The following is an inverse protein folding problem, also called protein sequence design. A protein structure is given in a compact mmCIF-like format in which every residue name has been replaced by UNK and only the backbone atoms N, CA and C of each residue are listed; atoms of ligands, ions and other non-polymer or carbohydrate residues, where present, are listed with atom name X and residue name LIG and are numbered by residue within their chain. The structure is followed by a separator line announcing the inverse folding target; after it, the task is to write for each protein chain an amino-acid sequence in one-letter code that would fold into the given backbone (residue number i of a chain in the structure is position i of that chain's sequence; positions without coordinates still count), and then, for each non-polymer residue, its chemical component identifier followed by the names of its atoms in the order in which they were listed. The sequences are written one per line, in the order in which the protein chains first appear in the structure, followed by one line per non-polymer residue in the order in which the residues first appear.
data_IF_659996733610
#
_entry.id   IF_659996733610
#
_cell.length_a   1.000
_cell.length_b   1.000
_cell.length_c   1.000
_cell.angle_alpha   90.00
_cell.angle_beta   90.00
_cell.angle_gamma   90.00
#
_symmetry.space_group_name_H-M   'P 1'
#
loop_
_entity.id
_entity.type
_entity.pdbx_description
1 polymer ?
#
# COMPACT_ATOMS: atom_id res chain seq x y z
N UNK A 1 2.08 -12.53 0.23
CA UNK A 1 3.47 -12.26 0.96
C UNK A 1 3.55 -10.86 1.20
N UNK A 2 4.14 -10.81 3.04
CA UNK A 2 4.23 -9.27 3.09
C UNK A 2 5.72 -9.12 3.58
N UNK A 3 6.13 -8.16 3.39
CA UNK A 3 7.62 -7.44 3.77
C UNK A 3 8.05 -6.83 4.26
N UNK A 4 8.92 -6.47 5.38
CA UNK A 4 9.05 -5.14 6.37
C UNK A 4 10.64 -4.70 5.42
N UNK A 5 10.31 -3.89 5.16
CA UNK A 5 11.51 -2.86 4.07
C UNK A 5 12.35 -2.73 5.70
N UNK A 6 13.38 -2.51 6.53
CA UNK A 6 14.26 -1.68 7.30
C UNK A 6 15.15 -1.00 6.87
N UNK A 7 14.98 0.11 7.20
CA UNK A 7 15.67 1.16 6.13
C UNK A 7 16.88 2.16 6.98
N UNK A 8 17.62 2.19 6.56
CA UNK A 8 19.05 2.93 7.18
C UNK A 8 18.85 4.23 6.39
N UNK A 9 18.38 5.44 7.34
CA UNK A 9 18.80 6.89 6.96
C UNK A 9 20.52 7.38 6.94
N UNK A 10 20.62 7.35 5.56
CA UNK A 10 21.76 7.93 5.20
C UNK A 10 22.27 9.70 5.34
N UNK A 11 22.34 9.96 6.87
CA UNK A 11 21.74 11.58 6.59
C UNK A 11 23.15 12.90 6.39
N UNK A 12 24.50 11.93 6.45
CA UNK A 12 25.44 12.04 5.62
C UNK A 12 25.78 12.58 4.13
N UNK A 13 24.79 12.17 3.32
CA UNK A 13 24.40 11.83 2.23
C UNK A 13 23.53 13.42 1.44
N UNK A 14 22.13 13.67 2.29
CA UNK A 14 21.80 15.08 2.01
C UNK A 14 20.73 15.18 3.31
N UNK A 15 21.20 14.76 4.18
CA UNK A 15 20.50 14.98 5.40
C UNK A 15 19.29 13.93 5.91
N UNK A 16 18.08 14.54 6.84
CA UNK A 16 17.28 13.66 7.11
C UNK A 16 15.53 14.62 7.37
N UNK A 17 15.98 15.19 6.05
CA UNK A 17 14.38 15.98 6.07
C UNK A 17 13.53 15.76 4.56
N UNK A 18 12.36 15.31 4.71
CA UNK A 18 11.62 14.83 3.37
C UNK A 18 10.46 15.86 3.40
N UNK A 19 9.89 16.44 2.13
CA UNK A 19 8.84 16.87 1.94
C UNK A 19 7.61 16.14 2.59
N UNK A 20 6.37 16.89 3.67
CA UNK A 20 5.37 16.03 3.84
C UNK A 20 4.17 15.24 2.81
N UNK A 21 4.89 15.48 1.59
CA UNK A 21 3.92 14.68 0.74
C UNK A 21 5.33 14.11 -0.51
N UNK A 22 6.16 13.45 0.04
CA UNK A 22 6.93 12.13 0.00
C UNK A 22 6.38 11.12 -0.99
N UNK A 23 5.35 10.91 -0.84
CA UNK A 23 4.97 9.05 -1.38
C UNK A 23 4.62 9.03 -2.77
N UNK A 24 4.96 10.56 -3.65
CA UNK A 24 5.05 10.43 -5.32
C UNK A 24 5.81 9.78 -5.79
N UNK A 25 7.35 10.83 -4.42
CA UNK A 25 9.06 9.92 -4.69
C UNK A 25 8.90 8.51 -3.93
N UNK A 26 8.66 8.13 -3.28
CA UNK A 26 8.79 6.71 -2.66
C UNK A 26 7.94 6.33 -3.97
N UNK A 27 6.50 6.21 -4.40
CA UNK A 27 5.92 5.54 -5.21
C UNK A 27 6.98 5.22 -6.65
N UNK A 28 7.84 6.33 -7.25
CA UNK A 28 8.52 6.47 -8.08
C UNK A 28 9.72 5.74 -8.04
N UNK A 29 10.37 5.45 -6.91
CA UNK A 29 11.36 4.81 -6.36
C UNK A 29 11.33 3.62 -6.44
N UNK A 30 10.18 3.15 -5.76
CA UNK A 30 10.29 1.28 -5.90
C UNK A 30 9.49 1.18 -7.67
N UNK A 31 9.16 2.15 -8.48
CA UNK A 31 8.64 1.53 -10.09
C UNK A 31 10.04 1.61 -10.55
N UNK A 32 11.02 2.79 -9.77
CA UNK A 32 12.03 2.49 -10.91
C UNK A 32 13.00 1.28 -10.41
N UNK A 33 12.70 0.21 -9.27
CA UNK A 33 13.44 -0.64 -9.26
C UNK A 33 13.02 -1.70 -9.77
N UNK A 34 11.72 -1.79 -9.97
CA UNK A 34 10.40 -2.99 -10.65
C UNK A 34 10.91 -2.65 -12.12
N UNK A 35 11.01 -1.48 -13.07
CA UNK A 35 11.61 -1.28 -13.98
C UNK A 35 12.92 -1.67 -14.32
N UNK A 36 14.07 -1.29 -14.00
CA UNK A 36 15.31 -1.67 -13.91
C UNK A 36 15.55 -3.13 -13.63
N UNK A 37 14.89 -3.76 -13.46
CA UNK A 37 14.54 -4.95 -13.21
C UNK A 37 13.23 -5.96 -13.55
N UNK A 38 13.09 -5.37 -15.26
CA UNK A 38 11.65 -5.76 -15.69
C UNK A 38 11.69 -7.16 -15.79
N UNK A 39 12.60 -7.44 -16.82
CA UNK A 39 12.74 -9.37 -16.90
C UNK A 39 12.95 -10.32 -15.95
N UNK A 40 13.21 -9.62 -14.81
CA UNK A 40 12.88 -10.06 -13.35
C UNK A 40 11.37 -10.81 -13.16
N UNK A 41 10.50 -9.00 -13.46
CA UNK A 41 9.31 -8.87 -12.94
C UNK A 41 8.29 -9.69 -13.78
N UNK A 42 8.82 -9.66 -15.28
CA UNK A 42 8.14 -10.43 -16.24
C UNK A 42 8.44 -12.08 -16.20
N UNK A 43 9.72 -12.24 -15.61
CA UNK A 43 9.65 -14.00 -15.47
C UNK A 43 8.80 -14.50 -14.14
N UNK A 44 8.79 -13.52 -13.27
CA UNK A 44 8.36 -13.83 -11.84
C UNK A 44 6.71 -14.02 -11.85
N UNK A 45 5.57 -12.92 -13.28
CA UNK A 45 4.88 -13.02 -13.36
C UNK A 45 4.33 -14.26 -14.34
N UNK A 46 5.19 -14.67 -15.42
CA UNK A 46 5.35 -15.27 -16.22
C UNK A 46 5.01 -16.91 -15.57
N UNK A 47 6.18 -17.09 -15.19
CA UNK A 47 6.29 -18.83 -14.32
C UNK A 47 5.48 -18.81 -13.15
N UNK A 48 3.89 -18.20 -12.89
CA UNK A 48 2.92 -17.81 -12.02
C UNK A 48 1.74 -17.96 -12.64
N UNK A 49 1.95 -18.44 -14.09
CA UNK A 49 0.76 -17.83 -14.86
C UNK A 49 -0.06 -16.66 -14.80
N UNK A 50 0.21 -15.82 -14.48
CA UNK A 50 -0.17 -14.44 -15.02
C UNK A 50 0.27 -14.26 -16.58
N UNK A 51 -0.23 -13.30 -17.23
CA UNK A 51 -0.53 -12.94 -18.63
C UNK A 51 0.79 -12.03 -18.46
N UNK A 52 1.63 -11.79 -19.49
CA UNK A 52 2.47 -10.60 -19.25
C UNK A 52 1.44 -9.12 -19.41
N UNK A 53 2.19 -8.07 -18.89
CA UNK A 53 0.85 -7.65 -19.03
C UNK A 53 2.10 -6.24 -19.50
N UNK A 54 1.53 -6.18 -20.65
CA UNK A 54 2.02 -4.73 -21.50
C UNK A 54 1.73 -3.45 -20.38
N UNK A 55 1.45 -3.40 -19.61
CA UNK A 55 0.51 -2.10 -19.09
C UNK A 55 1.11 -2.37 -17.67
N UNK A 56 2.36 -1.79 -16.62
CA UNK A 56 2.23 -1.40 -15.46
C UNK A 56 1.19 -1.58 -14.63
N UNK A 57 -0.11 -0.64 -15.06
CA UNK A 57 -1.46 -0.42 -14.43
C UNK A 57 -2.30 -1.56 -13.52
N UNK A 58 -1.47 -3.05 -13.90
CA UNK A 58 -2.03 -3.80 -13.36
C UNK A 58 -1.23 -4.75 -12.41
N UNK A 59 -0.83 -3.87 -11.18
CA UNK A 59 0.08 -4.41 -10.21
C UNK A 59 -0.64 -5.38 -9.23
N UNK A 60 0.22 -6.22 -8.86
CA UNK A 60 0.21 -7.32 -8.38
C UNK A 60 0.74 -7.17 -6.46
N UNK A 61 1.04 -6.17 -6.30
CA UNK A 61 1.73 -5.38 -5.25
C UNK A 61 1.26 -4.25 -4.80
N UNK A 62 1.40 -4.05 -3.36
CA UNK A 62 0.85 -2.77 -2.45
C UNK A 62 1.85 -2.35 -1.36
N UNK A 63 2.36 -0.93 -1.57
CA UNK A 63 3.37 -0.80 -0.23
C UNK A 63 2.43 0.15 0.71
N UNK A 64 3.29 0.69 1.78
CA UNK A 64 3.04 1.59 2.87
C UNK A 64 3.46 2.73 2.80
N UNK A 65 3.15 3.68 3.42
CA UNK A 65 4.28 4.67 3.95
C UNK A 65 5.00 4.22 4.49
N UNK A 66 6.15 5.22 5.04
CA UNK A 66 7.41 5.47 5.52
C UNK A 66 6.54 5.47 7.31
N UNK A 67 7.20 3.91 8.06
CA UNK A 67 6.80 4.35 9.39
C UNK A 67 7.92 4.85 10.02
N UNK A 68 8.18 6.25 10.64
CA UNK A 68 8.94 6.96 11.25
C UNK A 68 8.88 7.35 12.17
N UNK A 69 9.70 6.34 13.22
CA UNK A 69 8.79 6.45 14.65
C UNK A 69 9.19 7.72 15.27
N UNK A 70 10.01 8.67 15.03
CA UNK A 70 10.49 9.79 15.49
C UNK A 70 10.18 10.89 14.71
N UNK A 71 9.21 11.84 14.06
CA UNK A 71 9.43 13.15 13.34
C UNK A 71 8.90 14.48 14.23
N UNK A 72 9.53 15.48 13.54
CA UNK A 72 9.14 16.85 13.72
C UNK A 72 8.56 17.65 12.32
N UNK A 73 7.44 17.81 12.79
CA UNK A 73 6.76 18.31 11.22
C UNK A 73 7.06 20.01 11.58
N UNK A 74 7.71 20.82 10.49
CA UNK A 74 7.95 21.75 10.25
C UNK A 74 7.23 22.84 8.61
N UNK A 75 6.22 23.22 9.08
CA UNK A 75 5.52 23.66 7.77
C UNK A 75 5.45 22.75 7.04
N UNK A 76 6.47 22.38 6.08
CA UNK A 76 5.88 21.46 4.56
C UNK A 76 7.10 20.32 4.84
N UNK A 77 7.84 20.27 5.78
CA UNK A 77 9.18 19.54 6.05
C UNK A 77 8.77 18.70 7.47
N UNK A 78 9.34 17.14 6.73
CA UNK A 78 9.29 16.13 7.73
C UNK A 78 10.57 15.85 8.20
N UNK A 79 11.45 16.39 9.77
CA UNK A 79 12.14 16.11 9.69
C UNK A 79 12.69 14.46 10.60
N UNK A 80 13.29 13.70 10.00
CA UNK A 80 13.35 12.19 10.79
C UNK A 80 14.26 12.12 11.65
N UNK A 81 14.10 11.98 12.82
CA UNK A 81 14.60 12.05 14.55
C UNK A 81 15.34 10.66 14.50
N UNK A 82 14.98 9.64 13.79
CA UNK A 82 15.08 8.30 14.06
C UNK A 82 16.48 7.53 12.50
N UNK A 83 17.64 6.71 12.77
CA UNK A 83 18.35 6.16 12.52
C UNK A 83 17.71 5.11 11.27
N UNK A 84 16.83 4.49 11.38
CA UNK A 84 16.05 3.34 10.62
C UNK A 84 14.86 3.98 10.44
N UNK A 85 14.07 3.71 9.66
CA UNK A 85 12.79 3.77 9.17
C UNK A 85 12.25 2.39 8.59
N UNK A 86 10.92 2.21 8.64
CA UNK A 86 10.56 1.03 7.99
C UNK A 86 9.32 1.36 6.71
N UNK A 87 9.20 0.51 6.12
CA UNK A 87 7.94 0.73 5.00
C UNK A 87 7.74 -1.31 4.89
N UNK A 88 6.13 -1.64 4.75
CA UNK A 88 6.20 -2.61 4.29
C UNK A 88 5.48 -2.85 2.52
N UNK A 89 5.97 -3.73 1.72
CA UNK A 89 5.12 -3.78 0.72
C UNK A 89 5.08 -5.60 0.88
N UNK A 90 4.29 -5.60 -0.19
CA UNK A 90 3.12 -6.82 -0.63
C UNK A 90 3.14 -7.07 -1.55
N UNK A 91 3.62 -8.31 -2.14
CA UNK A 91 3.00 -9.13 -3.39
C UNK A 91 2.35 -10.72 -3.15
N UNK A 92 1.41 -10.71 -4.27
CA UNK A 92 0.91 -12.30 -4.19
C UNK A 92 1.54 -13.26 -3.65
N UNK A 93 1.11 -13.87 -3.06
CA UNK A 93 1.87 -15.55 -2.00
C UNK A 93 1.39 -16.68 -3.11
N UNK A 94 2.60 -16.31 -4.30
CA UNK A 94 3.11 -17.06 -5.42
C UNK A 94 4.55 -17.71 -5.22
N UNK A 95 4.85 -18.91 -6.24
CA UNK A 95 5.89 -19.53 -6.29
C UNK A 95 7.11 -18.43 -6.56
N UNK A 96 8.34 -18.39 -5.82
CA UNK A 96 9.20 -17.74 -6.09
C UNK A 96 8.98 -16.23 -5.51
N UNK A 97 8.09 -15.77 -4.88
CA UNK A 97 7.87 -14.41 -4.77
C UNK A 97 9.23 -13.64 -3.53
N UNK A 98 9.23 -14.80 -2.43
CA UNK A 98 10.48 -14.37 -1.74
C UNK A 98 11.51 -13.86 -1.84
N UNK A 99 12.34 -14.73 -3.34
CA UNK A 99 13.71 -14.54 -3.70
C UNK A 99 13.05 -13.58 -4.58
N UNK A 100 12.41 -13.13 -5.26
CA UNK A 100 12.28 -12.16 -6.35
C UNK A 100 11.94 -10.60 -5.48
N UNK A 101 11.56 -10.88 -4.14
CA UNK A 101 11.25 -9.54 -3.29
C UNK A 101 13.16 -9.20 -2.87
N UNK A 102 13.59 -9.95 -2.44
CA UNK A 102 15.28 -9.87 -1.83
C UNK A 102 16.11 -9.19 -3.09
N UNK A 103 15.74 -10.43 -4.37
CA UNK A 103 16.23 -9.62 -5.43
C UNK A 103 16.04 -8.28 -5.95
N UNK A 104 15.21 -7.91 -5.70
CA UNK A 104 14.54 -6.72 -5.76
C UNK A 104 15.10 -5.89 -5.49
N UNK A 105 14.89 -5.88 -3.93
CA UNK A 105 15.58 -4.70 -2.77
C UNK A 105 16.68 -4.90 -2.07
N UNK A 106 17.59 -5.74 -1.79
CA UNK A 106 18.44 -6.27 -0.80
C UNK A 106 19.76 -5.15 -1.18
N UNK A 107 20.09 -4.17 -0.36
CA UNK A 107 21.03 -3.72 -0.60
C UNK A 107 20.70 -2.12 -1.21
N UNK A 108 19.49 -2.14 -1.79
CA UNK A 108 19.10 -1.05 -2.45
C UNK A 108 18.99 0.52 -1.99
N UNK A 109 19.46 1.57 -2.61
CA UNK A 109 19.10 2.78 -2.36
C UNK A 109 18.15 3.50 -2.67
N UNK A 110 17.23 4.17 -1.96
CA UNK A 110 16.19 5.29 -2.21
C UNK A 110 16.37 6.78 -2.03
N UNK A 111 16.72 7.50 -3.20
CA UNK A 111 16.81 8.77 -2.56
C UNK A 111 15.16 9.32 -2.67
N UNK A 112 14.56 9.93 -1.63
CA UNK A 112 13.63 10.49 -1.82
C UNK A 112 13.46 12.15 -1.25
N UNK A 113 12.07 13.06 -2.14
CA UNK A 113 12.55 14.78 -2.12
C UNK A 113 12.25 15.04 -3.40
N UNK A 114 12.37 16.44 -2.80
CA UNK A 114 12.19 17.52 -3.96
C UNK A 114 14.00 18.02 -4.29
N UNK A 115 13.68 19.64 -4.85
CA UNK A 115 14.62 20.14 -5.03
C UNK A 115 15.17 20.92 -3.73
N UNK A 116 14.60 21.17 -2.60
CA UNK A 116 14.81 21.66 -1.74
C UNK A 116 15.17 20.79 -0.25
N UNK A 117 14.76 19.36 -0.29
CA UNK A 117 15.08 18.39 0.63
C UNK A 117 15.15 17.08 -0.19
N UNK A 118 15.97 16.48 0.37
CA UNK A 118 16.25 14.50 -0.03
C UNK A 118 16.90 13.99 1.28
N UNK A 119 16.10 12.98 1.20
CA UNK A 119 16.71 11.69 2.24
C UNK A 119 17.18 10.93 0.94
N UNK A 120 19.11 9.78 1.54
CA UNK A 120 18.92 8.59 1.49
C UNK A 120 18.40 7.30 1.87
N UNK A 121 17.93 6.57 1.77
CA UNK A 121 17.69 5.46 2.83
C UNK A 121 17.95 4.23 1.74
N UNK A 122 18.60 3.68 2.60
CA UNK A 122 19.33 1.96 2.06
C UNK A 122 18.71 0.78 3.01
N UNK A 123 18.64 -0.15 2.17
CA UNK A 123 17.31 -1.55 2.78
C UNK A 123 18.56 -1.84 3.19
N UNK A 124 18.72 -2.05 4.13
CA UNK A 124 19.36 -3.00 5.75
C UNK A 124 19.02 -4.20 5.63
N UNK A 125 17.68 -4.53 5.84
CA UNK A 125 17.49 -5.84 6.04
C UNK A 125 15.96 -6.04 5.46
N UNK A 126 15.33 -7.37 4.92
CA UNK A 126 14.16 -7.09 4.20
C UNK A 126 13.70 -8.61 5.27
N UNK A 127 12.28 -8.60 6.01
CA UNK A 127 12.02 -9.54 6.71
C UNK A 127 10.65 -9.64 6.19
N UNK A 128 10.43 -11.07 6.34
CA UNK A 128 9.13 -11.92 5.79
C UNK A 128 8.10 -11.79 7.32
N UNK A 129 6.90 -10.71 6.74
CA UNK A 129 5.58 -10.96 7.62
C UNK A 129 5.10 -12.09 8.11
N UNK A 130 4.66 -12.96 8.95
CA UNK A 130 4.33 -14.13 9.12
C UNK A 130 2.29 -13.70 8.10
N UNK A 131 1.92 -14.63 7.63
CA UNK A 131 1.20 -14.37 6.53
C UNK A 131 -0.33 -14.47 7.86
N UNK A 132 -1.49 -13.25 7.83
CA UNK A 132 -2.07 -13.29 8.93
C UNK A 132 -3.23 -14.53 8.11
N UNK A 133 -3.87 -15.05 9.43
CA UNK A 133 -5.25 -15.96 9.12
C UNK A 133 -6.72 -15.15 8.64
N UNK A 134 -6.86 -15.38 7.28
CA UNK A 134 -8.20 -15.01 6.63
C UNK A 134 -9.20 -15.41 6.84
N UNK A 135 -10.20 -14.71 8.18
CA UNK A 135 -11.10 -15.31 7.92
C UNK A 135 -12.52 -14.69 7.48
N UNK A 136 -13.61 -14.81 7.19
CA UNK A 136 -14.64 -13.90 6.75
C UNK A 136 -15.09 -12.69 7.36
N UNK A 137 -14.25 -12.28 8.55
CA UNK A 137 -14.74 -11.01 9.44
C UNK A 137 -12.89 -10.64 9.64
N UNK A 138 -12.62 -9.56 9.19
CA UNK A 138 -11.95 -8.84 9.59
C UNK A 138 -11.80 -7.33 9.84
N UNK A 139 -10.84 -6.60 11.13
CA UNK A 139 -10.12 -5.13 10.96
C UNK A 139 -9.11 -5.09 10.58
N UNK A 140 -9.34 -3.83 10.07
CA UNK A 140 -8.09 -3.60 9.40
C UNK A 140 -7.41 -1.97 9.56
N UNK A 141 -6.38 -1.41 9.34
CA UNK A 141 -5.62 0.02 9.35
C UNK A 141 -5.30 0.48 8.13
N UNK A 142 -5.62 1.51 7.61
CA UNK A 142 -5.03 1.85 6.53
C UNK A 142 -3.68 2.40 6.83
N UNK A 143 -2.50 1.57 6.08
CA UNK A 143 -1.01 2.06 6.24
C UNK A 143 -0.26 3.03 4.84
N UNK A 144 -1.30 2.98 4.01
CA UNK A 144 -1.23 4.39 3.47
C UNK A 144 -2.81 4.76 2.85
N UNK A 145 -3.00 5.99 2.38
CA UNK A 145 -4.45 6.95 2.12
C UNK A 145 -5.51 5.86 1.21
N UNK A 146 -6.28 5.15 1.57
CA UNK A 146 -7.55 4.77 0.37
C UNK A 146 -8.01 5.94 -0.42
N UNK A 147 -7.86 5.67 -1.83
CA UNK A 147 -8.40 6.35 -2.72
C UNK A 147 -9.86 5.53 -3.29
N UNK A 148 -10.74 6.33 -3.36
CA UNK A 148 -12.13 6.07 -4.49
C UNK A 148 -12.09 7.62 -5.15
N UNK A 149 -12.83 7.37 -6.63
CA UNK A 149 -13.39 8.41 -7.64
C UNK A 149 -14.35 7.59 -7.61
N UNK A 150 -15.48 8.81 -7.82
CA UNK A 150 -16.90 8.50 -9.08
C UNK A 150 -16.92 9.11 -9.75
N UNK A 151 -17.79 9.06 -10.76
CA UNK A 151 -18.06 9.68 -12.20
C UNK A 151 -19.17 10.50 -11.58
N UNK A 152 -18.96 12.47 -12.10
CA UNK A 152 -20.08 12.79 -11.67
C UNK A 152 -21.20 13.05 -13.05
N UNK A 153 -22.04 13.75 -12.94
CA UNK A 153 -22.97 13.81 -14.21
C UNK A 153 -22.66 14.43 -15.56
N UNK A 154 -21.35 15.17 -15.22
CA UNK A 154 -20.71 15.98 -15.96
C UNK A 154 -19.33 14.88 -16.56
N UNK A 155 -19.30 13.98 -16.21
CA UNK A 155 -18.37 12.94 -16.51
C UNK A 155 -16.58 13.54 -15.64
N UNK A 156 -16.60 14.57 -14.70
CA UNK A 156 -15.85 14.66 -14.15
C UNK A 156 -15.66 13.89 -13.05
N UNK A 157 -14.23 13.20 -12.62
CA UNK A 157 -14.50 12.67 -11.13
C UNK A 157 -13.99 13.26 -10.43
N UNK A 158 -15.08 12.62 -8.98
CA UNK A 158 -14.17 13.23 -7.85
C UNK A 158 -14.13 12.00 -6.85
N UNK A 159 -13.33 12.20 -5.87
CA UNK A 159 -11.88 11.92 -4.92
C UNK A 159 -13.54 11.71 -3.76
N UNK A 160 -14.06 10.85 -3.46
CA UNK A 160 -15.09 10.32 -2.33
C UNK A 160 -14.30 9.63 -0.85
N UNK A 161 -15.16 10.29 0.16
CA UNK A 161 -14.60 9.40 1.47
C UNK A 161 -15.26 8.72 1.90
N UNK A 162 -14.96 7.91 3.07
CA UNK A 162 -16.42 6.95 3.79
C UNK A 162 -17.59 7.54 4.27
N UNK A 163 -17.90 9.07 4.10
CA UNK A 163 -18.98 9.35 4.12
C UNK A 163 -20.09 9.56 2.96
N UNK A 164 -19.30 9.01 2.25
CA UNK A 164 -20.20 9.18 0.46
C UNK A 164 -21.33 8.00 0.61
N UNK A 165 -22.52 7.47 0.65
CA UNK A 165 -23.46 6.63 0.49
C UNK A 165 -23.08 5.60 0.16
N UNK A 166 -22.59 5.50 -1.39
CA UNK A 166 -21.88 4.48 -1.98
C UNK A 166 -21.13 3.98 -1.77
N UNK A 167 -20.41 4.04 -0.69
CA UNK A 167 -18.80 4.02 -0.54
C UNK A 167 -18.50 2.66 -0.28
N UNK A 168 -19.17 1.33 0.85
CA UNK A 168 -19.14 0.47 0.88
C UNK A 168 -19.47 -0.54 -0.88
N UNK A 169 -20.03 -0.14 -1.71
CA UNK A 169 -20.47 -0.44 -3.19
C UNK A 169 -18.79 0.01 -3.92
N UNK A 170 -18.32 0.69 -3.93
CA UNK A 170 -17.13 1.19 -4.35
C UNK A 170 -16.21 0.45 -3.94
N UNK A 171 -15.79 0.40 -2.52
CA UNK A 171 -15.16 -1.05 -1.59
C UNK A 171 -15.45 -2.23 -2.56
N UNK A 172 -16.46 -2.94 -2.22
CA UNK A 172 -16.70 -3.68 -2.91
C UNK A 172 -16.07 -4.40 -4.15
N UNK A 173 -16.44 -3.28 -5.21
CA UNK A 173 -16.36 -3.41 -6.70
C UNK A 173 -14.49 -3.70 -6.88
N UNK A 174 -14.43 -3.09 -5.88
CA UNK A 174 -12.50 -2.73 -6.40
C UNK A 174 -12.33 -3.86 -6.21
N UNK A 175 -12.19 -4.69 -4.81
CA UNK A 175 -11.85 -5.98 -5.03
C UNK A 175 -12.01 -7.16 -5.39
N UNK A 176 -13.69 -7.06 -5.86
CA UNK A 176 -13.97 -7.73 -7.05
C UNK A 176 -13.02 -7.57 -8.74
N UNK A 177 -13.02 -6.74 -8.54
CA UNK A 177 -12.19 -6.23 -10.30
C UNK A 177 -11.05 -6.67 -10.26
N UNK A 178 -10.35 -6.55 -8.76
CA UNK A 178 -8.73 -7.23 -8.50
C UNK A 178 -8.88 -9.07 -8.75
N UNK A 179 -9.62 -9.68 -8.06
CA UNK A 179 -10.00 -10.72 -7.97
C UNK A 179 -10.12 -11.24 -9.61
N UNK A 180 -11.32 -10.46 -10.15
CA UNK A 180 -11.23 -10.72 -11.86
C UNK A 180 -9.90 -10.80 -12.26
N UNK A 181 -9.15 -9.60 -12.38
CA UNK A 181 -7.89 -9.27 -12.96
C UNK A 181 -6.92 -10.36 -12.71
N UNK A 182 -6.78 -11.05 -11.21
CA UNK A 182 -5.86 -11.75 -11.24
C UNK A 182 -6.53 -13.31 -12.15
N UNK A 183 -7.55 -13.61 -11.54
CA UNK A 183 -8.00 -15.17 -12.19
C UNK A 183 -8.33 -15.61 -13.09
N UNK A 184 -8.74 -14.11 -14.29
CA UNK A 184 -9.30 -13.78 -15.54
C UNK A 184 -10.98 -14.18 -15.52
N UNK A 185 -11.43 -14.69 -14.39
CA UNK A 185 -12.86 -14.65 -13.85
C UNK A 185 -13.73 -14.16 -13.14
N UNK A 186 -14.93 -13.86 -13.08
CA UNK A 186 -15.67 -12.71 -11.94
C UNK A 186 -15.32 -13.87 -10.95
N UNK A 187 -15.61 -13.74 -9.69
CA UNK A 187 -15.97 -14.35 -8.14
C UNK A 187 -17.48 -14.55 -8.21
N UNK A 188 -17.34 -16.14 -8.19
CA UNK A 188 -18.75 -17.22 -7.78
C UNK A 188 -18.58 -17.39 -6.48
N UNK A 189 -18.29 -17.15 -5.27
CA UNK A 189 -18.33 -17.50 -4.82
C UNK A 189 -19.53 -16.72 -3.58
N UNK A 190 -19.14 -16.76 -2.29
CA UNK A 190 -20.35 -16.44 -1.45
C UNK A 190 -20.07 -14.52 -2.08
N UNK A 191 -21.65 -13.86 -1.73
CA UNK A 191 -21.10 -12.49 -2.02
C UNK A 191 -21.60 -11.56 -0.84
N UNK A 192 -21.74 -12.71 0.49
CA UNK A 192 -22.13 -11.93 1.61
C UNK A 192 -21.23 -10.76 1.51
N UNK A 193 -21.27 -9.58 2.03
CA UNK A 193 -20.19 -8.15 1.78
C UNK A 193 -21.02 -7.32 3.14
N UNK A 194 -20.23 -6.76 3.71
CA UNK A 194 -20.02 -5.72 5.16
C UNK A 194 -19.08 -4.74 5.02
N UNK A 195 -19.23 -3.41 4.87
CA UNK A 195 -18.20 -2.62 5.51
C UNK A 195 -18.78 -1.70 6.62
N UNK A 196 -17.98 -1.48 7.53
CA UNK A 196 -18.48 -0.43 8.56
C UNK A 196 -17.02 0.55 9.06
N UNK A 197 -16.73 1.56 9.11
CA UNK A 197 -16.15 2.45 9.88
C UNK A 197 -16.34 2.43 11.32
N UNK A 198 -14.13 1.96 12.16
CA UNK A 198 -14.03 1.99 13.09
C UNK A 198 -13.30 3.33 13.67
N UNK A 199 -12.89 4.04 12.84
CA UNK A 199 -12.42 5.62 13.44
C UNK A 199 -12.74 6.44 12.72
N UNK A 200 -12.99 7.91 12.97
CA UNK A 200 -13.08 9.00 11.99
C UNK A 200 -11.30 9.32 10.99
N UNK A 201 -12.28 9.55 9.76
CA UNK A 201 -11.26 9.19 8.67
C UNK A 201 -10.63 10.64 8.83
N UNK A 202 -9.13 10.45 8.89
CA UNK A 202 -8.32 11.06 8.44
C UNK A 202 -7.99 11.80 6.80
N UNK A 203 -8.53 12.59 6.25
CA UNK A 203 -8.56 13.11 4.86
C UNK A 203 -6.94 13.49 4.91
N UNK A 204 -6.45 13.08 3.72
CA UNK A 204 -4.96 13.28 3.24
C UNK A 204 -5.08 13.88 1.74
N UNK A 205 -4.80 15.03 1.55
CA UNK A 205 -4.27 15.53 0.31
C UNK A 205 -2.38 15.17 -0.14
N UNK A 206 -2.49 14.72 -1.38
CA UNK A 206 -1.02 14.10 -1.85
C UNK A 206 -0.95 14.89 -3.20
N UNK A 207 0.07 15.68 -3.06
CA UNK A 207 0.60 16.39 -4.46
C UNK A 207 1.47 15.25 -4.88
N UNK A 208 1.19 14.89 -6.71
CA UNK A 208 1.58 14.43 -7.47
C UNK A 208 2.24 14.94 -8.50
N UNK A 209 3.84 15.35 -8.98
CA UNK A 209 4.59 15.57 -9.51
C UNK A 209 5.02 17.48 -9.46
N UNK A 210 4.70 17.67 -7.84
CA UNK A 210 4.83 18.76 -7.07
C UNK A 210 6.06 19.49 -8.09
N UNK A 211 5.86 20.97 -8.76
CA UNK A 211 6.01 22.01 -9.00
C UNK A 211 6.60 21.55 -10.62
N UNK A 212 5.81 20.91 -11.85
CA UNK A 212 6.18 20.37 -12.67
C UNK A 212 4.25 20.85 -13.69
N UNK A 213 5.02 21.02 -14.41
CA UNK A 213 2.84 21.66 -15.33
C UNK A 213 1.83 20.15 -14.97
N UNK A 214 2.06 18.82 -14.67
CA UNK A 214 1.81 17.84 -14.54
C UNK A 214 1.32 17.85 -13.22
N UNK A 215 1.60 18.69 -12.40
CA UNK A 215 1.28 18.68 -10.78
C UNK A 215 -0.29 18.31 -10.61
N UNK A 216 -0.87 17.63 -9.64
CA UNK A 216 -1.76 17.20 -9.35
C UNK A 216 -2.23 16.72 -7.89
N UNK A 217 -3.23 16.82 -7.29
CA UNK A 217 -3.47 16.67 -6.23
C UNK A 217 -4.25 15.26 -5.87
N UNK A 218 -4.47 13.88 -5.74
CA UNK A 218 -4.81 13.29 -4.87
C UNK A 218 -5.18 13.46 -3.77
N UNK A 219 -6.64 12.66 -3.01
CA UNK A 219 -7.60 12.68 -2.30
C UNK A 219 -7.56 11.37 -1.90
N UNK A 220 -7.12 11.42 -0.67
CA UNK A 220 -7.34 9.93 -0.24
C UNK A 220 -7.38 9.97 1.34
N UNK A 221 -8.26 8.46 2.05
CA UNK A 221 -8.44 8.80 3.80
C UNK A 221 -7.51 7.86 4.14
N UNK A 222 -7.47 7.91 5.55
CA UNK A 222 -6.38 6.89 6.31
C UNK A 222 -7.85 6.89 7.64
N UNK A 223 -7.96 5.44 8.03
CA UNK A 223 -8.60 5.13 9.08
C UNK A 223 -8.73 4.08 8.99
N UNK A 224 -9.32 3.34 10.18
CA UNK A 224 -9.85 1.94 10.99
C UNK A 224 -11.52 1.46 10.08
N UNK A 225 -11.47 0.32 9.72
CA UNK A 225 -12.93 -0.21 9.23
C UNK A 225 -12.96 -1.92 9.49
N UNK A 226 -13.91 -2.10 9.38
CA UNK A 226 -14.19 -4.08 9.74
C UNK A 226 -14.71 -4.13 8.40
N UNK A 227 -14.41 -5.41 7.65
CA UNK A 227 -15.62 -5.94 6.53
C UNK A 227 -15.60 -7.50 7.02
N UNK A 228 -16.70 -7.76 6.29
CA UNK A 228 -17.00 -9.06 6.32
C UNK A 228 -17.16 -9.47 4.66
N UNK A 229 -16.17 -10.21 4.41
CA UNK A 229 -16.32 -11.01 3.02
C UNK A 229 -15.73 -12.45 3.16
N UNK A 230 -15.85 -13.19 1.66
CA UNK A 230 -15.19 -14.15 1.81
C UNK A 230 -13.51 -13.76 1.81
N UNK A 231 -12.89 -15.34 2.64
CA UNK A 231 -11.24 -15.35 3.16
C UNK A 231 -10.37 -14.65 2.00
N UNK A 232 -10.56 -15.09 0.42
CA UNK A 232 -10.16 -15.08 -0.58
C UNK A 232 -9.69 -13.35 -0.94
N UNK A 233 -10.80 -12.82 -0.51
CA UNK A 233 -10.78 -11.66 -0.89
C UNK A 233 -10.15 -10.67 0.33
N UNK A 234 -10.27 -11.01 1.06
CA UNK A 234 -9.53 -10.43 2.24
C UNK A 234 -8.36 -10.77 1.74
N UNK A 235 -7.67 -11.96 1.51
CA UNK A 235 -6.01 -12.04 0.77
C UNK A 235 -5.79 -11.10 -0.37
N UNK A 236 -6.48 -11.08 -1.47
CA UNK A 236 -6.60 -10.30 -2.35
C UNK A 236 -6.54 -9.04 -2.08
N UNK A 237 -6.99 -8.11 -1.50
CA UNK A 237 -6.97 -6.61 -0.77
C UNK A 237 -5.75 -6.98 0.20
N UNK A 238 -5.70 -7.22 0.81
CA UNK A 238 -4.00 -7.48 1.65
C UNK A 238 -3.10 -7.48 1.14
N UNK A 239 -2.75 -8.14 0.18
CA UNK A 239 -1.59 -8.59 -0.64
C UNK A 239 -1.47 -7.19 -1.80
N UNK A 240 -2.83 -6.54 -2.59
CA UNK A 240 -2.61 -6.05 -3.79
C UNK A 240 -3.52 -4.77 -3.41
N UNK A 241 -3.22 -4.44 -1.71
CA UNK A 241 -4.14 -2.74 -1.68
C UNK A 241 -5.18 -2.95 -2.13
N UNK A 242 -6.50 -1.95 -1.56
CA UNK A 242 -7.71 -1.48 -1.98
C UNK A 242 -7.78 -0.24 -2.50
N UNK A 243 -8.41 -0.32 -3.55
CA UNK A 243 -9.15 0.94 -3.91
C UNK A 243 -8.37 1.48 -5.35
N UNK A 244 -8.36 3.11 -5.78
CA UNK A 244 -8.02 3.71 -6.80
C UNK A 244 -6.35 3.71 -6.59
N UNK A 245 -5.05 3.92 -8.02
CA UNK A 245 -3.99 4.94 -7.21
C UNK A 245 -2.88 3.86 -6.52
N UNK A 246 -3.27 2.23 -6.49
CA UNK A 246 -2.66 1.63 -5.87
C UNK A 246 -1.24 1.45 -6.33
N UNK A 247 -0.82 1.59 -7.23
CA UNK A 247 0.05 1.84 -7.82
C UNK A 247 1.01 2.83 -7.63
N UNK A 248 0.28 4.15 -7.06
CA UNK A 248 1.42 4.78 -6.68
C UNK A 248 0.98 5.18 -5.25
N UNK A 249 0.92 3.61 -4.28
CA UNK A 249 1.59 3.91 -2.92
C UNK A 249 0.25 4.18 -1.62
N UNK A 250 -0.96 3.95 -2.73
CA UNK A 250 -2.31 3.91 -2.19
C UNK A 250 -2.76 2.81 -1.60
N UNK A 251 -3.64 2.77 -0.71
CA UNK A 251 -4.96 1.50 -0.49
C UNK A 251 -4.09 0.37 0.51
N UNK A 252 -2.80 0.64 0.90
CA UNK A 252 -2.02 -0.48 1.70
C UNK A 252 -2.70 -0.69 2.89
N UNK A 253 -3.18 -1.54 3.75
CA UNK A 253 -3.13 -2.22 4.86
C UNK A 253 -3.36 -3.00 5.51
N UNK A 254 -3.44 -2.98 6.87
CA UNK A 254 -2.74 -4.01 7.68
C UNK A 254 -4.39 -4.77 8.75
N UNK A 255 -4.10 -5.94 8.83
CA UNK A 255 -4.83 -6.25 9.81
C UNK A 255 -4.69 -5.89 11.00
N UNK A 256 -5.96 -5.56 11.97
CA UNK A 256 -5.47 -5.28 13.00
C UNK A 256 -6.04 -7.04 13.97
N UNK A 257 -4.87 -7.90 14.20
CA UNK A 257 -4.69 -8.84 15.18
C UNK A 257 -5.54 -8.71 16.15
N UNK A 258 -6.93 -8.81 16.56
CA UNK A 258 -7.28 -9.27 18.02
C UNK A 258 -6.39 -9.56 18.76
N UNK A 259 -5.43 -9.56 19.44
CA UNK A 259 -4.89 -10.26 20.55
C UNK A 259 -6.23 -10.54 21.54
N UNK A 260 -6.85 -12.10 21.17
CA UNK A 260 -7.24 -12.35 22.69
C UNK A 260 -6.37 -13.04 23.59
N UNK A 261 -6.08 -11.93 24.19
CA UNK A 261 -5.29 -13.14 25.86
C UNK A 261 -6.08 -13.67 26.21
N UNK A 262 -6.04 -14.80 26.38
CA UNK A 262 -6.70 -15.91 27.14
C UNK A 262 -6.93 -15.26 28.46
N UNK A 263 -8.72 -15.20 28.65
CA UNK A 263 -8.30 -14.17 29.96
C UNK A 263 -8.15 -15.38 31.12
N UNK A 264 -7.08 -14.62 32.14
CA UNK A 264 -6.65 -15.25 33.29
C UNK A 264 -7.42 -15.83 34.22
N UNK A 265 -9.12 -15.94 33.84
CA UNK A 265 -10.01 -16.91 34.75
C UNK A 265 -10.35 -18.49 34.21
N UNK A 266 -9.35 -19.17 33.20
CA UNK A 266 -9.58 -20.12 32.74
C UNK A 266 -8.06 -20.94 33.54
N UNK A 267 -7.70 -20.62 34.18
CA UNK A 267 -6.56 -21.13 35.22
C UNK A 267 -7.38 -21.65 36.33
N UNK A 268 -7.94 -22.68 36.22
CA UNK A 268 -8.81 -23.59 37.82
C UNK A 268 -8.69 -24.79 37.89
#
# INVERSE_FOLDING_TARGET
MRFKLVLSVKSESFGSVLPVSYQYELSAAVYRRIRENFELYLHWLSSNGFAPIDDCRNRLFSFSNLYIPRIRVEYDRLHILVKRVQMWISFLPVRGTHEFVKQLFSGETFVLGDRRSRVELEVEDIVECPAPGFGEEAEYLALSPIVFMVARPNRSMEYVGPDYPGYADCFYRSVLGKYEKIFGRPFDGDTGFSWSLLSEPKRKGIFMMRFTPEESKVIGYMYKFKLSMSPILHQIMYETGIGEKVNLGFGCVEICLLYTSPSPRDRG
#
